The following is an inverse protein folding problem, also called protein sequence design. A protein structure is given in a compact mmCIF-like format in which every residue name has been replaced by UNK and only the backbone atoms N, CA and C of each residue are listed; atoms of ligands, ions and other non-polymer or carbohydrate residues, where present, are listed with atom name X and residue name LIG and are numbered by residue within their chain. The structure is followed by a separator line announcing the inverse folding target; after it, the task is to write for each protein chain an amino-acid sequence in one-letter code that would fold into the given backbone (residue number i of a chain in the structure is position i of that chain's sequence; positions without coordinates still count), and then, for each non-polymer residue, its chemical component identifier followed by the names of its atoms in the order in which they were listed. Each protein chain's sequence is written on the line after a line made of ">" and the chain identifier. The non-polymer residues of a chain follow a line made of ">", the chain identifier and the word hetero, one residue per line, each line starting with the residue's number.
data_IF_079500127174
#
_entry.id   IF_079500127174
#
_cell.length_a   1.000
_cell.length_b   1.000
_cell.length_c   1.000
_cell.angle_alpha   90.00
_cell.angle_beta   90.00
_cell.angle_gamma   90.00
#
_symmetry.space_group_name_H-M   'P 1'
#
loop_
_entity.id
_entity.type
_entity.pdbx_description
1 polymer ?
#
# COMPACT_ATOMS: atom_id res chain seq x y z
N UNK A 1 -29.70 5.63 -65.90
CA UNK A 1 -28.24 5.38 -65.28
C UNK A 1 -28.98 5.47 -63.83
N UNK A 2 -28.57 4.03 -63.46
CA UNK A 2 -29.32 3.93 -61.95
C UNK A 2 -28.79 5.03 -60.95
N UNK A 3 -29.55 5.46 -60.65
CA UNK A 3 -28.85 6.70 -59.54
C UNK A 3 -29.25 5.69 -58.36
N UNK A 4 -27.24 5.50 -57.78
CA UNK A 4 -27.12 4.79 -56.83
C UNK A 4 -27.95 5.47 -55.97
N UNK A 5 -28.68 4.83 -54.83
CA UNK A 5 -29.54 4.98 -53.38
C UNK A 5 -28.37 5.02 -52.31
N UNK A 6 -29.39 5.44 -51.00
CA UNK A 6 -28.79 5.49 -49.51
C UNK A 6 -28.36 4.07 -49.43
N UNK A 7 -28.96 2.99 -49.48
CA UNK A 7 -28.66 1.59 -49.48
C UNK A 7 -27.43 1.14 -50.13
N UNK A 8 -27.50 1.61 -51.27
CA UNK A 8 -25.90 1.12 -52.06
C UNK A 8 -24.68 1.42 -51.55
N UNK A 9 -25.04 2.93 -50.98
CA UNK A 9 -23.70 3.74 -50.46
C UNK A 9 -22.88 2.88 -49.37
N UNK A 10 -24.20 2.04 -48.04
CA UNK A 10 -23.76 1.51 -46.86
C UNK A 10 -24.02 0.15 -47.19
N UNK A 11 -24.42 -0.32 -48.51
CA UNK A 11 -24.07 -1.69 -48.78
C UNK A 11 -22.57 -2.03 -49.33
N UNK A 12 -22.19 -0.68 -50.27
CA UNK A 12 -20.42 -0.23 -50.66
C UNK A 12 -19.54 -0.54 -49.31
N UNK A 13 -19.71 0.11 -47.92
CA UNK A 13 -19.15 0.50 -47.10
C UNK A 13 -19.30 -0.74 -46.00
N UNK A 14 -20.26 -1.38 -46.23
CA UNK A 14 -19.83 -3.01 -45.21
C UNK A 14 -19.25 -3.79 -45.95
N UNK A 15 -19.21 -3.91 -46.74
CA UNK A 15 -18.42 -4.90 -48.16
C UNK A 15 -16.88 -4.64 -47.50
N UNK A 16 -16.43 -3.54 -47.34
CA UNK A 16 -15.40 -2.50 -47.28
C UNK A 16 -14.36 -2.83 -45.79
N UNK A 17 -15.95 -3.15 -45.00
CA UNK A 17 -15.50 -3.39 -43.06
C UNK A 17 -15.29 -4.60 -42.86
N UNK A 18 -15.31 -5.92 -43.60
CA UNK A 18 -14.88 -7.41 -43.44
C UNK A 18 -14.00 -7.70 -42.72
N UNK A 19 -13.06 -6.78 -42.26
CA UNK A 19 -11.97 -7.19 -41.19
C UNK A 19 -12.22 -6.79 -39.73
N UNK A 20 -13.53 -5.79 -39.34
CA UNK A 20 -14.18 -5.76 -38.27
C UNK A 20 -14.72 -7.36 -37.53
N UNK A 21 -15.16 -7.32 -36.75
CA UNK A 21 -16.00 -8.55 -36.48
C UNK A 21 -17.55 -7.93 -36.35
N UNK A 22 -18.30 -8.90 -36.16
CA UNK A 22 -19.62 -8.32 -37.22
C UNK A 22 -19.98 -7.50 -35.95
N UNK A 23 -20.33 -7.65 -34.50
CA UNK A 23 -20.73 -6.41 -33.79
C UNK A 23 -20.07 -5.27 -33.94
N UNK A 24 -18.53 -5.08 -33.96
CA UNK A 24 -17.74 -4.35 -34.22
C UNK A 24 -18.26 -3.11 -36.01
N UNK A 25 -18.74 -4.24 -36.95
CA UNK A 25 -19.33 -3.49 -38.18
C UNK A 25 -20.58 -2.82 -37.72
N UNK A 26 -21.56 -3.68 -37.35
CA UNK A 26 -22.78 -2.99 -36.60
C UNK A 26 -22.70 -1.93 -35.98
N UNK A 27 -21.98 -1.75 -35.34
CA UNK A 27 -21.91 -0.20 -34.42
C UNK A 27 -21.13 1.14 -35.01
N UNK A 28 -20.42 0.45 -36.08
CA UNK A 28 -19.88 1.50 -37.20
C UNK A 28 -21.10 1.65 -38.18
N UNK A 29 -21.87 0.90 -38.59
CA UNK A 29 -22.79 0.67 -39.51
C UNK A 29 -23.81 1.74 -39.22
N UNK A 30 -24.34 1.62 -37.92
CA UNK A 30 -25.43 2.36 -37.16
C UNK A 30 -25.15 3.77 -37.06
N UNK A 31 -23.80 4.13 -36.67
CA UNK A 31 -23.25 5.17 -36.18
C UNK A 31 -23.22 6.26 -37.68
N UNK A 32 -22.95 5.73 -38.35
CA UNK A 32 -23.20 6.33 -39.76
C UNK A 32 -24.48 6.71 -40.73
N UNK A 33 -25.32 5.41 -40.80
CA UNK A 33 -26.48 6.11 -40.40
C UNK A 33 -27.24 7.13 -40.13
N UNK A 34 -27.29 6.98 -38.84
CA UNK A 34 -27.83 7.78 -37.80
C UNK A 34 -27.13 9.50 -38.48
N UNK A 35 -26.03 9.18 -38.32
CA UNK A 35 -24.91 10.94 -38.84
C UNK A 35 -25.69 11.31 -40.25
N UNK A 36 -25.70 9.89 -41.35
CA UNK A 36 -26.64 10.26 -42.62
C UNK A 36 -28.17 11.02 -42.28
N UNK A 37 -28.88 10.38 -41.30
CA UNK A 37 -30.39 10.41 -41.21
C UNK A 37 -30.47 11.78 -40.66
N UNK A 38 -29.68 12.40 -39.75
CA UNK A 38 -29.80 13.06 -38.80
C UNK A 38 -29.39 14.66 -39.96
N UNK A 39 -28.32 14.59 -41.02
CA UNK A 39 -27.98 15.06 -42.00
C UNK A 39 -29.06 15.34 -43.13
N UNK A 40 -30.39 14.70 -42.52
CA UNK A 40 -31.35 14.50 -44.00
C UNK A 40 -30.22 14.22 -45.09
N UNK A 41 -29.59 13.07 -45.68
CA UNK A 41 -28.55 12.63 -46.86
C UNK A 41 -29.58 11.61 -46.86
N UNK A 42 -30.36 11.67 -48.06
CA UNK A 42 -30.82 10.50 -48.32
C UNK A 42 -30.44 10.47 -50.32
N UNK A 43 -29.53 10.34 -50.81
CA UNK A 43 -28.52 9.89 -51.96
C UNK A 43 -26.93 9.52 -51.79
N UNK A 44 -27.11 8.93 -52.66
CA UNK A 44 -25.38 8.43 -52.77
C UNK A 44 -23.96 9.53 -52.72
N UNK A 45 -24.93 10.44 -53.63
CA UNK A 45 -23.74 11.58 -53.92
C UNK A 45 -23.88 12.53 -52.65
N UNK A 46 -24.75 12.43 -51.92
CA UNK A 46 -24.78 13.39 -50.96
C UNK A 46 -23.99 12.76 -49.51
N UNK A 47 -24.08 11.57 -49.32
CA UNK A 47 -23.20 10.88 -48.52
C UNK A 47 -21.96 11.17 -48.80
N UNK A 48 -21.54 10.85 -50.35
CA UNK A 48 -20.61 10.98 -50.21
C UNK A 48 -19.45 12.20 -50.06
N UNK A 49 -20.62 13.17 -50.80
CA UNK A 49 -20.09 14.40 -50.32
C UNK A 49 -19.63 14.99 -48.86
N UNK A 50 -20.50 14.47 -48.25
CA UNK A 50 -20.15 15.05 -46.59
C UNK A 50 -19.46 14.47 -46.37
N UNK A 51 -19.71 12.85 -46.56
CA UNK A 51 -18.71 11.59 -45.34
C UNK A 51 -17.70 10.81 -45.97
N UNK A 52 -17.61 11.20 -47.65
CA UNK A 52 -16.18 10.61 -48.27
C UNK A 52 -17.03 9.52 -49.16
N UNK A 53 -16.37 8.71 -49.89
CA UNK A 53 -16.36 7.62 -50.60
C UNK A 53 -16.62 6.20 -49.56
N UNK A 54 -17.12 5.34 -49.96
CA UNK A 54 -17.38 4.26 -48.92
C UNK A 54 -16.40 3.60 -48.74
N UNK A 55 -15.21 3.42 -49.44
CA UNK A 55 -14.02 2.93 -49.92
C UNK A 55 -12.67 3.36 -48.72
N UNK A 56 -13.21 5.01 -48.88
CA UNK A 56 -12.37 6.12 -48.36
C UNK A 56 -11.98 5.80 -46.77
N UNK A 57 -13.29 6.09 -46.64
CA UNK A 57 -14.22 5.64 -45.00
C UNK A 57 -14.01 4.60 -44.30
N UNK A 58 -13.97 3.41 -45.14
CA UNK A 58 -13.85 2.40 -44.56
C UNK A 58 -12.39 2.13 -44.05
N UNK A 59 -11.15 2.55 -44.95
CA UNK A 59 -9.52 2.52 -45.23
C UNK A 59 -9.51 3.49 -43.44
N UNK A 60 -10.30 4.37 -43.57
CA UNK A 60 -10.36 5.64 -42.42
C UNK A 60 -10.59 4.65 -41.10
N UNK A 61 -11.86 4.11 -40.76
CA UNK A 61 -12.39 3.52 -39.87
C UNK A 61 -11.24 2.31 -39.34
N UNK A 62 -10.88 1.37 -40.57
CA UNK A 62 -9.90 0.44 -40.33
C UNK A 62 -8.43 0.90 -39.72
N UNK A 63 -8.24 1.91 -39.95
CA UNK A 63 -6.83 2.33 -39.57
C UNK A 63 -6.88 2.49 -38.21
N UNK A 64 -8.11 3.21 -37.41
CA UNK A 64 -8.32 3.76 -36.28
C UNK A 64 -8.74 2.91 -35.62
N UNK A 65 -9.29 1.84 -36.09
CA UNK A 65 -9.78 0.30 -35.17
C UNK A 65 -7.84 -0.41 -35.19
N UNK A 66 -7.00 -0.41 -35.82
CA UNK A 66 -5.75 -1.07 -35.92
C UNK A 66 -5.09 -0.22 -34.95
N UNK A 67 -5.15 1.44 -34.56
CA UNK A 67 -4.64 1.97 -33.40
C UNK A 67 -4.37 1.59 -32.43
N UNK A 68 -5.79 1.05 -32.27
CA UNK A 68 -6.24 0.27 -30.50
C UNK A 68 -6.03 -1.20 -30.73
N UNK A 69 -5.36 -2.00 -31.33
CA UNK A 69 -4.92 -3.24 -31.86
C UNK A 69 -3.61 -3.31 -31.48
N UNK A 70 -2.66 -2.17 -31.91
CA UNK A 70 -1.13 -2.07 -31.78
C UNK A 70 -0.04 -1.92 -30.46
N UNK A 71 -1.52 -1.84 -29.29
CA UNK A 71 -0.76 -1.26 -27.80
C UNK A 71 -0.65 -3.17 -27.36
N UNK A 72 0.08 -4.04 -28.09
CA UNK A 72 1.12 -5.19 -27.30
C UNK A 72 0.58 -6.25 -28.27
N UNK A 73 1.15 -7.53 -28.03
CA UNK A 73 0.85 -8.85 -29.15
C UNK A 73 -0.10 -9.67 -28.19
N UNK A 74 -0.86 -10.15 -29.30
CA UNK A 74 -2.29 -11.17 -28.88
C UNK A 74 -1.90 -12.27 -29.96
N UNK A 75 -1.90 -13.66 -28.87
CA UNK A 75 -1.47 -14.41 -29.93
C UNK A 75 -3.41 -14.63 -30.02
N UNK A 76 -3.75 -15.51 -31.31
CA UNK A 76 -5.00 -15.63 -32.12
C UNK A 76 -5.81 -16.68 -31.06
N UNK A 77 -7.15 -16.00 -30.74
CA UNK A 77 -8.43 -17.04 -29.91
C UNK A 77 -8.52 -16.57 -28.68
N UNK A 78 -9.07 -15.67 -28.68
CA UNK A 78 -10.44 -14.88 -27.77
C UNK A 78 -11.34 -14.20 -27.89
N UNK A 79 -12.39 -14.51 -28.26
CA UNK A 79 -13.48 -13.48 -28.55
C UNK A 79 -13.83 -13.52 -26.59
N UNK A 80 -14.23 -11.46 -26.60
CA UNK A 80 -15.12 -10.98 -25.80
C UNK A 80 -15.00 -11.22 -24.27
N UNK A 81 -13.26 -10.90 -23.92
CA UNK A 81 -12.89 -10.60 -22.62
C UNK A 81 -11.55 -9.75 -22.39
N UNK A 82 -11.42 -9.04 -22.96
CA UNK A 82 -10.34 -8.19 -23.27
C UNK A 82 -10.32 -6.44 -22.65
N UNK A 83 -11.78 -6.03 -21.89
CA UNK A 83 -11.82 -5.43 -21.05
C UNK A 83 -12.14 -5.69 -19.79
N UNK A 84 -12.41 -6.90 -19.98
CA UNK A 84 -12.73 -7.72 -18.47
C UNK A 84 -11.85 -7.97 -17.79
N UNK A 85 -10.82 -8.15 -18.32
CA UNK A 85 -9.11 -8.47 -17.58
C UNK A 85 -8.60 -7.61 -16.64
N UNK A 86 -9.18 -6.42 -16.86
CA UNK A 86 -8.94 -4.86 -15.95
C UNK A 86 -10.02 -5.09 -14.96
N UNK A 87 -11.10 -5.20 -15.41
CA UNK A 87 -12.64 -4.75 -14.11
C UNK A 87 -12.68 -5.51 -13.69
N UNK A 88 -12.42 -7.38 -13.98
CA UNK A 88 -12.26 -8.51 -13.33
C UNK A 88 -10.77 -8.26 -11.88
N UNK A 89 -10.02 -7.59 -12.45
CA UNK A 89 -8.69 -7.55 -11.67
C UNK A 89 -9.24 -6.48 -10.35
N UNK A 90 -10.50 -5.32 -11.06
CA UNK A 90 -10.69 -4.28 -10.49
C UNK A 90 -11.89 -5.16 -8.99
N UNK A 91 -12.34 -5.72 -9.41
CA UNK A 91 -13.14 -6.51 -8.72
C UNK A 91 -12.87 -7.72 -7.81
N UNK A 92 -11.59 -8.13 -8.33
CA UNK A 92 -10.69 -8.80 -7.40
C UNK A 92 -10.21 -7.97 -6.69
N UNK A 93 -9.74 -7.02 -6.61
CA UNK A 93 -9.53 -6.17 -5.61
C UNK A 93 -10.50 -5.33 -4.92
N UNK A 94 -11.47 -5.04 -5.20
CA UNK A 94 -13.09 -4.94 -4.77
C UNK A 94 -12.96 -5.75 -3.87
N UNK A 95 -13.10 -7.39 -4.03
CA UNK A 95 -13.16 -8.43 -2.87
C UNK A 95 -12.38 -8.71 -1.86
N UNK A 96 -11.05 -8.58 -2.53
CA UNK A 96 -9.79 -8.14 -1.68
C UNK A 96 -10.08 -7.26 -0.68
N UNK A 97 -10.17 -6.55 -1.00
CA UNK A 97 -10.61 -5.33 -0.56
C UNK A 97 -11.70 -5.12 0.80
N UNK A 98 -12.74 -6.05 0.12
CA UNK A 98 -13.87 -5.59 1.16
C UNK A 98 -13.61 -7.45 2.31
N UNK A 99 -13.31 -8.01 1.75
CA UNK A 99 -12.40 -9.05 2.46
C UNK A 99 -11.23 -9.19 3.51
N UNK A 100 -10.73 -8.10 2.85
CA UNK A 100 -8.87 -7.46 3.85
C UNK A 100 -9.90 -6.38 4.53
N UNK A 101 -11.45 -5.73 4.54
CA UNK A 101 -11.80 -5.10 5.03
C UNK A 101 -12.15 -5.38 6.74
N UNK A 102 -12.90 -6.53 6.74
CA UNK A 102 -12.97 -7.56 7.81
C UNK A 102 -11.23 -7.61 8.87
N UNK A 103 -10.69 -8.01 7.98
CA UNK A 103 -9.05 -8.36 8.77
C UNK A 103 -7.96 -6.88 8.83
N UNK A 104 -8.50 -6.33 8.42
CA UNK A 104 -7.31 -5.02 8.47
C UNK A 104 -8.17 -3.85 9.58
N UNK A 105 -9.20 -3.60 9.84
CA UNK A 105 -9.94 -3.09 11.02
C UNK A 105 -9.05 -3.75 12.39
N UNK A 106 -9.28 -5.54 12.32
CA UNK A 106 -8.36 -5.47 13.97
C UNK A 106 -6.75 -5.73 13.21
N UNK A 107 -6.31 -5.80 12.49
CA UNK A 107 -4.49 -5.59 12.45
C UNK A 107 -4.34 -4.15 12.43
N UNK A 108 -5.18 -3.04 11.95
CA UNK A 108 -5.03 -1.98 12.55
C UNK A 108 -5.09 -1.83 14.19
N UNK A 109 -6.03 -1.98 14.36
CA UNK A 109 -6.63 -1.90 15.97
C UNK A 109 -5.03 -2.56 17.09
N UNK A 110 -4.72 -3.79 16.60
CA UNK A 110 -3.69 -4.23 16.92
C UNK A 110 -2.49 -3.32 17.39
N UNK A 111 -2.15 -3.03 15.82
CA UNK A 111 -0.85 -2.01 15.87
C UNK A 111 -0.95 -0.77 16.70
N UNK A 112 -2.31 -0.25 16.79
CA UNK A 112 -2.17 0.73 17.76
C UNK A 112 -2.27 0.35 19.32
N UNK A 113 -3.07 -0.91 19.24
CA UNK A 113 -2.82 -1.28 20.82
C UNK A 113 -1.37 -1.49 21.43
N UNK A 114 -0.18 -2.30 20.25
CA UNK A 114 1.04 -2.32 20.43
C UNK A 114 1.70 -1.50 20.72
N UNK A 115 1.82 0.03 19.85
CA UNK A 115 2.54 1.11 20.26
C UNK A 115 1.72 1.54 21.17
N UNK A 116 0.78 1.77 21.90
CA UNK A 116 0.12 1.63 23.59
C UNK A 116 0.81 1.31 24.12
N UNK A 117 1.00 -0.02 24.21
CA UNK A 117 1.70 -1.06 25.12
C UNK A 117 2.82 -0.46 25.12
N UNK A 118 3.97 0.05 24.53
CA UNK A 118 4.97 0.09 24.31
C UNK A 118 5.18 0.90 25.18
N UNK A 119 4.14 2.36 25.04
CA UNK A 119 4.45 3.53 25.44
C UNK A 119 3.91 3.36 26.94
N UNK A 120 3.31 2.55 27.28
CA UNK A 120 2.94 2.37 28.52
C UNK A 120 4.15 1.60 29.41
N UNK A 121 4.25 0.89 29.08
CA UNK A 121 5.70 0.30 29.92
C UNK A 121 6.95 0.78 29.60
N UNK A 122 7.19 1.97 28.63
CA UNK A 122 8.37 3.19 28.99
C UNK A 122 8.03 3.53 29.60
N UNK A 123 6.71 3.91 30.15
CA UNK A 123 6.41 5.26 31.20
C UNK A 123 6.27 4.30 32.72
N UNK A 124 5.55 3.18 32.92
CA UNK A 124 5.56 2.28 33.81
C UNK A 124 7.03 2.12 34.47
N UNK A 125 8.57 1.84 33.63
CA UNK A 125 9.63 1.65 33.46
C UNK A 125 10.05 2.50 34.38
N UNK A 126 9.74 4.26 34.22
CA UNK A 126 10.36 5.30 34.08
C UNK A 126 9.44 5.48 35.43
N UNK A 127 8.15 5.35 36.07
CA UNK A 127 7.87 5.59 37.38
C UNK A 127 8.46 4.66 38.05
N UNK A 128 8.50 2.97 38.14
CA UNK A 128 9.19 2.38 39.30
C UNK A 128 10.75 2.75 39.41
N UNK A 129 11.45 3.04 38.69
CA UNK A 129 12.57 2.96 38.41
C UNK A 129 13.31 4.95 39.74
N UNK A 130 11.79 5.78 39.46
CA UNK A 130 12.14 6.86 40.04
C UNK A 130 11.23 6.58 41.54
N UNK A 131 10.44 5.30 41.62
CA UNK A 131 10.22 4.97 43.10
C UNK A 131 11.29 4.34 43.71
N UNK A 132 11.96 3.67 43.12
CA UNK A 132 12.93 2.79 43.53
C UNK A 132 14.20 3.47 43.90
N UNK A 133 14.21 4.76 43.36
CA UNK A 133 15.44 5.97 43.48
C UNK A 133 14.90 7.04 45.16
N UNK A 134 13.77 6.71 45.03
CA UNK A 134 13.13 8.09 46.00
C UNK A 134 13.27 6.92 47.40
N UNK A 135 12.37 5.63 47.21
CA UNK A 135 12.54 4.90 48.79
C UNK A 135 13.65 4.47 48.73
N UNK A 136 14.90 3.91 48.13
CA UNK A 136 16.27 3.70 48.02
C UNK A 136 17.18 5.04 49.35
N UNK A 137 16.74 6.13 48.52
CA UNK A 137 17.12 7.82 49.30
C UNK A 137 16.47 7.67 50.95
N UNK A 138 14.90 7.29 51.09
CA UNK A 138 14.40 7.43 52.42
C UNK A 138 15.24 6.32 52.99
N UNK A 139 14.67 4.92 52.48
CA UNK A 139 15.88 3.79 53.38
C UNK A 139 17.17 3.98 53.94
N UNK A 140 18.32 4.10 52.98
CA UNK A 140 19.71 4.85 53.58
C UNK A 140 19.67 5.52 54.28
N UNK A 141 18.99 6.49 54.68
CA UNK A 141 18.58 8.06 55.47
C UNK A 141 18.20 7.47 56.32
N UNK A 142 17.21 6.50 56.78
CA UNK A 142 16.62 5.73 57.94
C UNK A 142 17.76 4.97 58.44
N UNK A 143 18.42 4.31 57.86
CA UNK A 143 19.55 3.24 58.05
C UNK A 143 20.90 4.33 58.69
N UNK A 144 20.76 5.76 58.51
CA UNK A 144 22.20 6.13 59.00
C UNK A 144 21.53 6.98 60.20
N UNK A 145 20.19 7.14 60.48
CA UNK A 145 19.25 8.25 61.82
C UNK A 145 19.44 6.28 62.69
N UNK A 146 19.04 5.32 62.29
CA UNK A 146 19.21 4.60 63.14
C UNK A 146 20.25 4.14 63.65
N UNK A 147 21.44 4.04 62.72
CA UNK A 147 23.24 4.21 62.90
C UNK A 147 23.30 5.27 64.91
N UNK A 148 22.77 5.91 64.12
CA UNK A 148 22.78 7.55 65.97
C UNK A 148 22.29 7.28 66.32
N UNK A 149 21.15 6.34 66.67
CA UNK A 149 20.52 6.25 67.93
C UNK A 149 20.90 5.15 68.70
N UNK A 150 21.45 3.91 67.45
CA UNK A 150 21.88 2.64 68.35
C UNK A 150 23.83 3.33 68.63
N UNK A 151 24.19 4.66 68.67
CA UNK A 151 25.54 4.53 69.00
C UNK A 151 26.02 4.45 70.70
N UNK A 152 25.12 4.77 71.24
CA UNK A 152 24.86 4.83 73.28
C UNK A 152 25.18 3.79 73.11
N UNK A 153 24.45 2.48 72.54
CA UNK A 153 24.84 0.87 73.06
C UNK A 153 25.67 0.54 72.52
N UNK A 154 26.28 0.14 70.81
CA UNK A 154 27.08 -0.23 70.52
C UNK A 154 27.74 0.74 69.48
N UNK A 155 29.06 1.03 69.80
CA UNK A 155 29.67 1.71 68.50
C UNK A 155 29.40 0.71 66.95
N UNK A 156 29.85 -0.52 67.52
CA UNK A 156 30.53 -1.37 66.29
C UNK A 156 28.95 -1.57 65.15
N UNK A 157 27.94 -1.47 65.91
CA UNK A 157 26.49 -1.75 64.93
C UNK A 157 26.03 -0.74 64.51
N UNK A 158 26.52 0.69 65.37
CA UNK A 158 26.21 2.02 64.78
C UNK A 158 27.37 2.25 63.27
N UNK A 159 28.43 1.46 63.88
CA UNK A 159 29.42 1.66 62.21
C UNK A 159 28.68 1.39 61.45
N UNK A 160 28.54 -0.50 61.48
CA UNK A 160 27.59 -1.32 60.44
C UNK A 160 26.33 -0.07 59.67
N UNK A 161 25.50 -0.07 60.76
CA UNK A 161 24.23 0.55 59.68
C UNK A 161 24.53 2.22 59.45
N UNK A 162 25.55 2.83 59.74
CA UNK A 162 25.91 4.02 59.27
C UNK A 162 26.37 3.59 57.51
N UNK A 163 28.01 2.62 57.71
CA UNK A 163 28.39 2.08 56.53
C UNK A 163 27.17 1.41 55.30
N UNK A 164 26.50 1.26 55.63
CA UNK A 164 25.17 0.69 55.16
C UNK A 164 25.02 1.58 54.31
N UNK A 165 24.52 2.51 55.11
CA UNK A 165 23.52 3.90 54.71
C UNK A 165 23.93 4.18 53.42
N UNK A 166 25.47 4.86 54.00
CA UNK A 166 26.52 5.27 52.36
C UNK A 166 26.98 4.33 51.76
N UNK A 167 26.87 3.36 51.94
CA UNK A 167 27.40 2.14 50.77
C UNK A 167 25.70 2.50 49.68
N UNK A 168 24.28 2.59 50.15
CA UNK A 168 23.23 2.45 49.65
C UNK A 168 23.09 3.96 48.48
N UNK A 169 23.56 4.77 49.31
CA UNK A 169 23.57 6.07 48.41
C UNK A 169 24.53 6.34 47.33
N UNK A 170 25.69 5.44 47.54
CA UNK A 170 26.94 5.25 46.34
C UNK A 170 26.16 4.19 45.60
N UNK A 171 25.43 3.06 45.81
CA UNK A 171 24.87 2.58 44.56
C UNK A 171 24.16 2.89 44.13
N UNK A 172 22.97 3.85 44.72
CA UNK A 172 21.98 4.88 44.11
C UNK A 172 22.52 5.94 43.07
N UNK A 173 23.92 6.32 43.46
CA UNK A 173 24.93 7.08 42.42
C UNK A 173 25.09 6.62 41.58
N UNK A 174 25.85 5.21 41.19
CA UNK A 174 25.94 4.12 40.50
C UNK A 174 24.89 4.13 39.39
N UNK A 175 23.61 3.55 40.34
CA UNK A 175 22.54 3.25 39.62
C UNK A 175 21.90 4.43 38.53
N UNK A 176 22.55 5.56 38.31
CA UNK A 176 21.64 6.72 37.51
C UNK A 176 22.39 6.67 36.16
N UNK A 177 23.65 6.52 36.23
CA UNK A 177 23.93 6.87 34.76
C UNK A 177 24.13 5.93 33.85
N UNK A 178 23.64 4.21 34.32
CA UNK A 178 23.44 3.41 34.18
C UNK A 178 22.02 2.97 33.17
N UNK A 179 21.06 3.49 34.00
CA UNK A 179 19.59 4.55 33.61
C UNK A 179 19.30 4.82 32.62
N UNK A 180 20.48 5.95 32.56
CA UNK A 180 20.23 6.71 31.28
C UNK A 180 20.96 6.07 29.94
N UNK A 181 21.94 5.39 30.45
CA UNK A 181 21.87 4.41 28.71
C UNK A 181 20.70 3.36 28.85
N UNK A 182 20.45 2.70 29.57
CA UNK A 182 19.14 1.91 29.63
C UNK A 182 17.88 2.69 28.64
N UNK A 183 17.57 3.79 28.93
CA UNK A 183 16.69 4.84 28.51
C UNK A 183 16.88 4.95 26.91
N UNK A 184 18.42 5.44 27.06
CA UNK A 184 19.18 5.28 25.40
C UNK A 184 18.84 3.89 24.99
N UNK A 185 19.06 3.08 25.21
CA UNK A 185 19.33 1.77 24.89
C UNK A 185 17.88 1.14 24.27
N UNK A 186 16.79 1.27 25.26
CA UNK A 186 15.60 1.21 24.76
C UNK A 186 14.90 1.81 23.67
N UNK A 187 15.28 3.25 23.40
CA UNK A 187 14.77 4.53 22.82
C UNK A 187 15.84 3.89 21.37
N UNK A 188 16.87 3.46 20.94
CA UNK A 188 17.59 3.27 20.04
C UNK A 188 17.27 1.75 19.18
N UNK A 189 16.30 0.68 20.48
CA UNK A 189 16.25 -0.26 20.25
C UNK A 189 15.11 -0.54 19.25
N UNK A 190 14.18 0.55 19.83
CA UNK A 190 12.86 1.00 19.42
C UNK A 190 13.11 1.45 17.65
N UNK A 191 13.67 2.52 17.85
CA UNK A 191 13.74 3.01 16.42
C UNK A 191 14.63 1.82 15.39
N UNK A 192 15.60 0.68 15.72
CA UNK A 192 16.70 -0.16 14.98
C UNK A 192 15.55 -1.26 14.93
N UNK A 193 14.26 -1.91 15.48
CA UNK A 193 13.75 -2.71 15.54
C UNK A 193 12.36 -2.57 14.07
N UNK A 194 12.14 -1.17 14.52
CA UNK A 194 11.32 -0.25 12.92
C UNK A 194 12.42 -0.01 11.54
N UNK A 195 13.55 -0.17 11.40
CA UNK A 195 14.46 0.03 10.56
C UNK A 195 14.37 -1.39 10.19
N UNK A 196 14.37 -2.51 10.88
CA UNK A 196 14.66 -3.90 10.45
C UNK A 196 13.63 -4.47 10.39
N UNK A 197 12.50 -4.56 10.93
CA UNK A 197 10.72 -4.61 10.51
C UNK A 197 11.03 -4.30 8.68
N UNK A 198 11.16 -2.82 8.28
CA UNK A 198 10.86 -1.77 7.13
C UNK A 198 11.95 -3.23 6.17
N UNK A 199 13.36 -3.15 6.05
CA UNK A 199 14.22 -3.87 5.42
C UNK A 199 13.87 -5.17 5.43
N UNK A 200 13.25 -6.26 6.28
CA UNK A 200 12.56 -7.29 6.33
C UNK A 200 11.61 -7.83 5.06
N UNK A 201 10.66 -6.91 5.09
CA UNK A 201 9.50 -6.76 4.69
C UNK A 201 9.68 -6.18 2.96
N UNK A 202 10.33 -5.07 2.70
CA UNK A 202 11.27 -4.50 1.43
C UNK A 202 12.14 -5.51 0.30
N UNK A 203 12.69 -5.94 1.40
CA UNK A 203 13.92 -7.10 0.37
C UNK A 203 13.62 -8.38 -0.09
N UNK A 204 12.13 -8.68 -0.01
CA UNK A 204 11.42 -9.88 -0.91
C UNK A 204 10.92 -9.93 -1.86
N UNK A 205 10.74 -8.47 -2.42
CA UNK A 205 9.80 -8.23 -3.65
C UNK A 205 11.09 -8.02 -5.00
N UNK A 206 12.40 -7.57 -4.68
CA UNK A 206 13.38 -7.66 -5.57
C UNK A 206 14.04 -9.24 -5.90
N UNK A 207 13.79 -10.14 -5.10
CA UNK A 207 14.97 -11.01 -5.46
C UNK A 207 13.89 -12.01 -6.50
N UNK A 208 12.17 -12.24 -6.63
CA UNK A 208 11.60 -12.66 -7.49
C UNK A 208 11.69 -11.86 -9.14
N UNK A 209 11.82 -10.82 -9.19
CA UNK A 209 12.13 -10.37 -10.54
C UNK A 209 13.15 -10.84 -11.27
N UNK A 210 14.42 -11.30 -10.78
CA UNK A 210 15.41 -11.78 -11.15
C UNK A 210 15.61 -12.69 -11.86
N UNK A 211 14.93 -13.45 -11.17
CA UNK A 211 15.25 -15.43 -11.60
C UNK A 211 14.42 -15.78 -12.61
N UNK A 212 13.69 -14.85 -13.32
CA UNK A 212 12.75 -14.60 -14.22
C UNK A 212 13.54 -14.38 -15.78
N UNK A 213 14.57 -13.18 -15.65
CA UNK A 213 15.34 -12.42 -16.61
C UNK A 213 16.14 -13.50 -16.89
N UNK A 214 16.90 -14.34 -16.05
CA UNK A 214 18.39 -15.44 -15.95
C UNK A 214 17.52 -16.70 -16.85
N UNK A 215 16.10 -17.24 -16.77
CA UNK A 215 15.96 -18.27 -17.41
C UNK A 215 15.40 -18.15 -18.94
N UNK A 216 15.33 -16.53 -19.35
CA UNK A 216 15.43 -16.46 -20.54
C UNK A 216 16.18 -15.83 -21.63
N UNK A 217 17.11 -15.76 -21.19
CA UNK A 217 18.73 -15.01 -21.84
C UNK A 217 19.52 -16.65 -22.48
#
# INVERSE_FOLDING_TARGET
>A
MMEKTYEDYFKELDSYLNRLTDDERGDVMSYYQDYATDGNLHTYREISAQIGLPKRLAKQILADYSIQIDDGPRPTNETLVKSSKRHARLIWFIILGLLASPVALPVAAVLIIILMTVIIIVVAVAIAILGTLVAGFVTAVSFVVAGLGVLTQSVSTALFFIGIGIAGIGIALVVTPIFWLLVKAIFKGSVTFTKWIGRKFIKRTNTNVESESEVTA
#
